data_IF_163498705760
#
_entry.id   IF_163498705760
#
_cell.length_a   1.000
_cell.length_b   1.000
_cell.length_c   1.000
_cell.angle_alpha   90.00
_cell.angle_beta   90.00
_cell.angle_gamma   90.00
#
_symmetry.space_group_name_H-M   'P 1'
#
loop_
_entity.id
_entity.type
_entity.pdbx_description
1 polymer ?
#
# COMPACT_ATOMS: atom_id res chain seq x y z
N UNK A 1 7.82 43.72 8.49
CA UNK A 1 9.42 42.99 7.97
C UNK A 1 8.95 42.00 6.93
N UNK A 2 9.55 42.52 5.86
CA UNK A 2 9.51 42.21 4.59
C UNK A 2 10.80 40.66 4.26
N UNK A 3 9.94 39.46 4.19
CA UNK A 3 11.20 38.35 4.33
C UNK A 3 11.08 37.67 2.76
N UNK A 4 12.11 36.91 2.09
CA UNK A 4 12.00 36.83 0.76
C UNK A 4 12.37 35.12 1.32
N UNK A 5 11.95 34.09 0.43
CA UNK A 5 12.88 32.65 0.60
C UNK A 5 13.30 32.91 -1.03
N UNK A 6 14.98 32.53 -0.76
CA UNK A 6 15.45 32.15 -2.25
C UNK A 6 16.58 30.51 -1.98
N UNK A 7 16.94 30.33 -3.24
CA UNK A 7 17.45 28.78 -3.24
C UNK A 7 18.74 29.27 -4.25
N UNK A 8 19.60 28.82 -3.39
CA UNK A 8 21.23 29.06 -3.25
C UNK A 8 21.74 27.76 -3.79
N UNK A 9 22.12 27.69 -5.04
CA UNK A 9 23.43 26.46 -5.57
C UNK A 9 24.87 26.25 -5.12
N UNK A 10 25.01 25.54 -4.35
CA UNK A 10 25.83 24.86 -3.81
C UNK A 10 26.75 24.05 -4.00
N UNK A 11 27.91 23.75 -4.60
CA UNK A 11 28.58 22.68 -4.39
C UNK A 11 29.11 21.72 -3.39
N UNK A 12 29.41 20.62 -3.53
CA UNK A 12 29.54 19.60 -2.30
C UNK A 12 30.87 18.91 -3.33
N UNK A 13 31.68 18.83 -2.16
CA UNK A 13 32.81 17.30 -3.11
C UNK A 13 32.44 16.27 -3.12
N UNK A 14 31.62 15.62 -2.23
CA UNK A 14 31.12 14.40 -2.18
C UNK A 14 29.30 13.99 -2.69
N UNK A 15 28.18 15.19 -3.11
CA UNK A 15 27.41 14.71 -3.70
C UNK A 15 27.00 15.65 -4.43
N UNK A 16 28.15 16.52 -5.40
CA UNK A 16 27.56 17.28 -6.46
C UNK A 16 27.48 18.22 -6.31
N UNK A 17 26.32 18.96 -6.81
CA UNK A 17 25.42 20.10 -6.64
C UNK A 17 24.02 19.49 -6.10
N UNK A 18 24.65 20.83 -4.79
CA UNK A 18 23.21 20.53 -4.04
C UNK A 18 22.50 21.84 -3.98
N UNK A 19 21.35 22.49 -3.38
CA UNK A 19 20.85 23.37 -3.40
C UNK A 19 20.43 23.42 -1.49
N UNK A 20 20.69 24.96 -1.78
CA UNK A 20 20.06 25.33 0.23
C UNK A 20 19.43 26.28 -0.03
N UNK A 21 18.09 25.82 0.70
CA UNK A 21 17.17 26.98 1.34
C UNK A 21 17.58 28.08 1.79
N UNK A 22 17.21 29.29 1.80
CA UNK A 22 18.09 30.89 2.40
C UNK A 22 16.90 31.84 2.55
N UNK A 23 16.65 32.43 4.02
CA UNK A 23 15.47 33.43 4.75
C UNK A 23 16.55 34.73 4.15
N UNK A 24 15.74 35.49 3.58
CA UNK A 24 16.50 36.93 3.53
C UNK A 24 16.00 37.50 3.84
N UNK A 25 16.20 38.35 5.04
CA UNK A 25 15.87 39.57 5.51
C UNK A 25 16.20 41.31 4.82
N UNK A 26 15.05 41.80 4.10
CA UNK A 26 15.23 42.40 2.96
C UNK A 26 15.86 43.80 3.63
N UNK A 27 15.66 44.10 4.87
CA UNK A 27 15.82 44.95 5.52
C UNK A 27 17.52 45.60 6.22
N UNK A 28 17.65 44.30 6.44
CA UNK A 28 19.47 43.75 6.69
C UNK A 28 20.36 43.26 6.41
N UNK A 29 19.57 42.57 4.79
CA UNK A 29 20.28 41.84 4.16
C UNK A 29 21.07 40.70 4.77
N UNK A 30 20.58 40.14 5.71
CA UNK A 30 20.84 38.80 6.34
C UNK A 30 20.43 37.88 5.85
N UNK A 31 21.30 36.83 5.68
CA UNK A 31 21.08 35.62 5.06
C UNK A 31 21.24 34.52 6.25
N UNK A 32 19.73 33.73 6.39
CA UNK A 32 19.54 32.53 7.49
C UNK A 32 19.70 30.93 6.56
N UNK A 33 20.16 30.25 6.92
CA UNK A 33 20.14 29.03 6.05
C UNK A 33 18.94 27.98 7.35
N UNK A 34 17.43 27.70 5.58
CA UNK A 34 16.39 27.61 6.40
C UNK A 34 15.91 25.79 5.78
N UNK A 35 15.75 25.08 6.85
CA UNK A 35 15.45 23.48 6.02
C UNK A 35 14.10 23.85 5.51
N UNK A 36 13.54 23.33 4.82
CA UNK A 36 11.92 23.36 4.12
C UNK A 36 10.70 23.32 4.08
N UNK A 37 11.26 21.98 5.32
CA UNK A 37 10.31 21.36 5.88
C UNK A 37 9.88 22.05 7.45
N UNK A 38 10.46 22.93 8.23
CA UNK A 38 10.31 23.73 9.23
C UNK A 38 9.22 25.27 8.52
N UNK A 39 9.46 25.55 7.22
CA UNK A 39 8.76 26.37 7.14
C UNK A 39 7.45 26.30 6.37
N UNK A 40 6.71 25.22 6.30
CA UNK A 40 5.35 25.26 6.09
C UNK A 40 4.90 24.29 6.83
N UNK A 41 3.69 24.74 7.06
CA UNK A 41 2.74 23.66 7.13
C UNK A 41 2.43 22.65 6.64
N UNK A 42 3.55 21.88 6.41
CA UNK A 42 3.29 20.61 6.06
C UNK A 42 2.39 19.97 7.36
N UNK A 43 1.40 19.00 6.99
CA UNK A 43 0.28 18.34 8.07
C UNK A 43 1.70 17.80 8.74
N UNK A 44 1.85 17.61 9.79
CA UNK A 44 2.43 16.75 10.71
C UNK A 44 2.68 15.25 9.73
N UNK A 45 3.54 14.78 9.25
CA UNK A 45 3.04 13.18 8.52
C UNK A 45 2.79 12.73 9.91
N UNK A 46 1.66 12.27 9.93
CA UNK A 46 1.42 11.14 10.68
C UNK A 46 2.14 10.23 10.26
N UNK A 47 3.04 9.76 11.50
CA UNK A 47 3.52 8.30 10.55
C UNK A 47 2.33 7.47 11.20
N UNK A 48 1.34 7.21 10.06
CA UNK A 48 0.40 5.70 10.30
C UNK A 48 1.70 5.03 10.05
N UNK A 49 1.31 4.31 11.38
CA UNK A 49 2.11 3.32 11.27
C UNK A 49 1.45 1.74 10.17
N UNK A 50 2.83 1.38 10.03
CA UNK A 50 2.79 0.56 8.11
C UNK A 50 1.52 -0.33 8.94
N UNK A 51 0.32 -0.70 8.27
CA UNK A 51 -0.65 -1.73 8.70
C UNK A 51 0.04 -2.82 8.64
N UNK A 52 0.05 -4.09 9.52
CA UNK A 52 0.69 -5.21 9.89
C UNK A 52 0.35 -5.59 8.67
N UNK A 53 1.27 -6.49 7.13
CA UNK A 53 0.64 -7.05 6.22
C UNK A 53 0.38 -8.75 6.92
N UNK A 54 -0.54 -9.18 6.10
CA UNK A 54 -0.87 -10.44 6.15
C UNK A 54 -0.62 -11.14 4.93
N UNK A 55 -0.09 -12.54 4.42
CA UNK A 55 -0.15 -13.18 3.30
C UNK A 55 -1.38 -14.62 3.51
N UNK A 56 -1.20 -14.65 2.04
CA UNK A 56 -2.20 -16.39 2.26
C UNK A 56 -1.18 -17.16 0.69
N UNK A 57 -1.47 -18.17 0.98
CA UNK A 57 -0.59 -18.96 -0.02
C UNK A 57 -1.77 -20.15 -0.43
N UNK A 58 -1.96 -20.79 -1.47
CA UNK A 58 -2.71 -22.11 -1.36
C UNK A 58 -2.13 -22.72 -2.63
N UNK A 59 -2.20 -24.07 -2.17
CA UNK A 59 -1.85 -25.24 -3.18
C UNK A 59 -2.37 -24.96 -4.84
N UNK A 60 -3.81 -24.30 -5.02
CA UNK A 60 -3.98 -23.94 -6.14
C UNK A 60 -3.70 -22.61 -6.98
N UNK A 61 -2.61 -21.75 -6.41
CA UNK A 61 -1.96 -20.69 -6.77
C UNK A 61 -2.23 -19.26 -6.73
N UNK A 62 -2.94 -19.53 -5.20
CA UNK A 62 -3.71 -18.15 -4.18
C UNK A 62 -2.06 -17.71 -4.38
N UNK A 63 -1.91 -16.66 -4.10
CA UNK A 63 -0.90 -15.97 -2.98
C UNK A 63 -1.01 -13.93 -3.29
N UNK A 64 -1.90 -14.00 -1.57
CA UNK A 64 -2.47 -12.70 -1.71
C UNK A 64 -1.38 -12.04 -0.37
N UNK A 65 -1.66 -10.27 -0.83
CA UNK A 65 -1.45 -10.10 0.59
C UNK A 65 -2.44 -9.03 0.82
N UNK A 66 -2.78 -8.74 2.34
CA UNK A 66 -3.87 -8.14 3.01
C UNK A 66 -3.26 -7.49 4.13
N UNK A 67 -4.14 -6.30 4.46
CA UNK A 67 -3.87 -5.68 5.69
C UNK A 67 -5.47 -5.32 6.52
N UNK A 68 -5.76 -5.07 8.02
CA UNK A 68 -6.74 -4.92 8.63
C UNK A 68 -6.80 -3.48 8.32
N UNK A 69 -7.98 -2.38 7.86
CA UNK A 69 -7.84 -1.29 8.29
C UNK A 69 -9.52 -0.75 8.95
N UNK A 70 -9.27 -0.44 9.99
CA UNK A 70 -10.23 -0.52 10.69
C UNK A 70 -11.23 -1.77 11.12
N UNK A 71 -12.52 -2.00 10.59
CA UNK A 71 -13.20 -2.71 10.84
C UNK A 71 -13.34 -3.37 9.56
N UNK A 72 -12.26 -3.07 8.42
CA UNK A 72 -12.80 -4.25 7.32
C UNK A 72 -11.10 -4.84 7.16
N UNK A 73 -11.08 -5.20 6.21
CA UNK A 73 -9.67 -6.04 5.30
C UNK A 73 -9.74 -5.47 3.89
N UNK A 74 -8.31 -5.25 3.97
CA UNK A 74 -7.89 -4.62 2.31
C UNK A 74 -7.19 -5.90 1.99
N UNK A 75 -6.80 -6.17 0.54
CA UNK A 75 -6.25 -6.70 -0.37
C UNK A 75 -5.44 -6.10 -1.49
N UNK A 76 -4.41 -6.28 -1.15
CA UNK A 76 -3.52 -5.41 -1.58
C UNK A 76 -3.52 -5.46 -3.46
N UNK A 77 -3.63 -4.31 -4.39
CA UNK A 77 -3.26 -4.74 -5.76
C UNK A 77 -2.21 -5.70 -6.14
N UNK A 78 -1.53 -6.17 -7.55
CA UNK A 78 -1.06 -7.06 -8.12
C UNK A 78 -0.74 -8.27 -6.65
N UNK A 79 -1.82 -8.60 -5.89
CA UNK A 79 -2.03 -9.92 -5.39
C UNK A 79 -2.91 -10.88 -6.32
N UNK A 80 -2.58 -12.02 -6.18
CA UNK A 80 -3.05 -13.36 -7.29
C UNK A 80 -3.86 -14.38 -6.67
N UNK A 81 -4.87 -14.24 -7.21
CA UNK A 81 -6.44 -15.14 -6.50
C UNK A 81 -5.73 -16.34 -7.57
N UNK A 82 -6.47 -17.32 -6.84
CA UNK A 82 -6.32 -18.91 -7.35
C UNK A 82 -7.30 -18.91 -8.88
N UNK A 83 -7.01 -19.57 -10.13
CA UNK A 83 -7.68 -19.35 -10.92
C UNK A 83 -9.14 -20.01 -10.79
N UNK A 84 -9.30 -21.10 -10.61
CA UNK A 84 -10.55 -21.73 -10.28
C UNK A 84 -10.85 -22.12 -8.63
N UNK A 85 -11.42 -22.58 -8.72
CA UNK A 85 -12.59 -22.73 -7.47
C UNK A 85 -12.58 -23.97 -6.83
N UNK A 86 -12.76 -24.76 -5.79
CA UNK A 86 -13.36 -25.74 -5.47
C UNK A 86 -14.08 -26.43 -5.13
N UNK A 87 -14.72 -27.62 -5.71
CA UNK A 87 -16.50 -28.25 -5.60
C UNK A 87 -17.09 -27.66 -4.42
N UNK A 88 -16.28 -27.97 -2.80
CA UNK A 88 -16.76 -27.39 -1.94
C UNK A 88 -17.07 -26.23 -1.42
N UNK A 89 -16.38 -25.28 -2.53
CA UNK A 89 -16.33 -23.60 -2.46
C UNK A 89 -17.56 -23.13 -2.27
N UNK A 90 -18.42 -22.26 -0.89
CA UNK A 90 -19.42 -21.97 -1.03
C UNK A 90 -19.73 -20.82 -1.99
N UNK A 91 -20.75 -20.97 -2.67
CA UNK A 91 -21.74 -19.88 -3.57
C UNK A 91 -21.37 -18.37 -3.56
N UNK A 92 -21.34 -17.90 -1.87
CA UNK A 92 -21.31 -16.83 -1.88
C UNK A 92 -19.85 -16.61 -1.67
N UNK A 93 -18.82 -17.15 -2.47
CA UNK A 93 -17.26 -16.20 -2.61
C UNK A 93 -17.55 -16.93 -3.74
N UNK A 94 -17.61 -17.62 -4.60
CA UNK A 94 -17.83 -17.79 -6.43
C UNK A 94 -18.82 -16.31 -6.78
N UNK A 95 -20.03 -15.97 -5.88
CA UNK A 95 -20.37 -14.51 -6.95
C UNK A 95 -19.96 -13.34 -6.41
N UNK A 96 -19.08 -13.49 -5.48
CA UNK A 96 -18.11 -12.47 -5.01
C UNK A 96 -16.69 -12.18 -6.19
N UNK A 97 -16.56 -13.13 -6.51
CA UNK A 97 -15.54 -13.47 -7.18
C UNK A 97 -15.92 -13.44 -9.09
N UNK A 98 -17.34 -13.40 -8.94
CA UNK A 98 -17.62 -13.35 -10.48
C UNK A 98 -18.36 -11.58 -10.26
N UNK A 99 -18.49 -11.26 -9.44
CA UNK A 99 -18.43 -9.47 -9.15
C UNK A 99 -16.99 -8.54 -9.17
N UNK A 100 -16.64 -9.01 -8.57
CA UNK A 100 -14.65 -8.61 -8.84
C UNK A 100 -14.05 -8.67 -9.92
N UNK A 101 -14.75 -9.97 -10.88
CA UNK A 101 -14.21 -9.71 -12.21
C UNK A 101 -15.24 -8.92 -13.28
N UNK A 102 -16.56 -9.13 -13.12
CA UNK A 102 -17.12 -8.18 -13.99
C UNK A 102 -16.82 -6.54 -13.41
N UNK A 103 -16.39 -6.06 -12.74
CA UNK A 103 -16.39 -4.94 -12.19
C UNK A 103 -14.28 -4.72 -12.27
N UNK A 104 -13.84 -5.72 -13.06
CA UNK A 104 -12.46 -5.38 -13.81
C UNK A 104 -11.47 -5.64 -12.57
N UNK A 105 -11.34 -5.45 -11.41
CA UNK A 105 -11.00 -5.54 -10.23
C UNK A 105 -9.82 -6.84 -10.25
N UNK A 106 -10.02 -8.23 -10.80
CA UNK A 106 -9.82 -8.69 -10.67
C UNK A 106 -9.74 -9.72 -12.68
N UNK A 107 -8.60 -9.81 -13.10
CA UNK A 107 -8.47 -9.93 -14.26
C UNK A 107 -7.34 -11.07 -14.38
N UNK A 108 -8.23 -12.48 -15.29
CA UNK A 108 -7.67 -13.41 -15.71
C UNK A 108 -6.19 -13.17 -16.47
N UNK A 109 -4.99 -13.99 -15.75
CA UNK A 109 -3.63 -13.59 -15.94
C UNK A 109 -2.86 -15.33 -16.42
N UNK A 110 -3.36 -15.80 -17.03
CA UNK A 110 -2.36 -17.38 -16.90
C UNK A 110 -3.38 -18.05 -16.65
N UNK A 111 -2.84 -18.60 -15.25
CA UNK A 111 -3.62 -19.67 -14.59
C UNK A 111 -3.62 -19.03 -12.79
N UNK A 112 -3.92 -17.94 -13.20
CA UNK A 112 -4.24 -17.50 -11.81
C UNK A 112 -5.44 -15.63 -11.93
N UNK A 113 -6.03 -15.33 -10.97
CA UNK A 113 -6.94 -14.17 -11.17
C UNK A 113 -5.85 -13.03 -11.07
N UNK A 114 -5.53 -11.43 -11.24
CA UNK A 114 -4.76 -11.12 -11.05
C UNK A 114 -5.17 -9.61 -10.04
N UNK A 115 -4.90 -9.10 -9.02
CA UNK A 115 -5.75 -8.32 -8.63
C UNK A 115 -5.21 -6.62 -8.80
N UNK A 116 -5.67 -6.08 -9.85
CA UNK A 116 -5.88 -4.72 -10.25
C UNK A 116 -5.75 -3.43 -9.32
N UNK A 117 -6.55 -3.40 -8.21
CA UNK A 117 -6.18 -2.36 -7.51
C UNK A 117 -6.50 -2.92 -6.15
N UNK A 118 -6.39 -2.34 -5.02
CA UNK A 118 -7.20 -2.76 -3.41
C UNK A 118 -8.40 -2.90 -3.56
N UNK A 119 -8.57 -4.17 -3.21
CA UNK A 119 -9.81 -4.65 -2.76
C UNK A 119 -10.20 -4.52 -1.39
N UNK A 120 -11.22 -4.22 -0.89
CA UNK A 120 -11.84 -3.57 0.46
C UNK A 120 -12.85 -5.24 0.50
N UNK A 121 -12.47 -5.79 1.58
CA UNK A 121 -13.50 -6.76 1.70
C UNK A 121 -14.48 -6.85 3.53
N UNK A 122 -15.54 -7.24 4.06
CA UNK A 122 -15.90 -6.97 4.54
C UNK A 122 -15.19 -7.63 5.98
N UNK A 123 -14.79 -8.97 5.87
CA UNK A 123 -13.95 -9.86 6.90
C UNK A 123 -12.54 -10.26 5.90
N UNK A 124 -12.16 -10.43 6.65
CA UNK A 124 -10.69 -11.62 6.16
C UNK A 124 -11.15 -12.91 5.72
N UNK A 125 -12.61 -13.28 6.03
CA UNK A 125 -12.57 -14.50 5.48
C UNK A 125 -13.58 -14.70 4.70
N UNK A 126 -13.44 -13.48 4.24
CA UNK A 126 -14.41 -12.98 2.28
C UNK A 126 -13.30 -12.66 2.02
N UNK A 127 -12.06 -12.27 2.36
CA UNK A 127 -11.18 -12.02 1.48
C UNK A 127 -10.38 -13.28 1.03
N UNK A 128 -9.93 -13.91 2.13
CA UNK A 128 -9.53 -15.18 1.66
C UNK A 128 -10.55 -16.20 0.81
N UNK A 129 -11.86 -16.46 1.46
CA UNK A 129 -12.82 -17.22 0.12
C UNK A 129 -12.72 -16.89 -1.17
N UNK A 130 -12.41 -15.61 -1.26
CA UNK A 130 -12.16 -15.30 -2.50
C UNK A 130 -11.06 -15.36 -3.03
N UNK A 131 -9.93 -15.20 -2.41
CA UNK A 131 -8.82 -15.95 -2.83
C UNK A 131 -7.86 -16.87 -3.24
N UNK A 132 -8.39 -17.85 -2.64
CA UNK A 132 -8.22 -19.22 -2.54
C UNK A 132 -9.32 -20.16 -3.09
N UNK A 133 -10.75 -19.65 -3.58
CA UNK A 133 -11.70 -20.00 -4.31
C UNK A 133 -12.18 -21.62 -3.46
N UNK A 134 -11.92 -21.59 -2.27
CA UNK A 134 -12.46 -22.87 -1.22
C UNK A 134 -13.12 -22.15 -0.10
N UNK A 135 -13.34 -23.95 0.70
CA UNK A 135 -13.64 -23.26 1.54
C UNK A 135 -12.87 -23.10 2.95
N UNK A 136 -12.71 -22.40 3.88
CA UNK A 136 -11.97 -21.46 4.50
C UNK A 136 -12.47 -21.84 6.40
N UNK A 137 -11.69 -22.24 7.05
CA UNK A 137 -11.66 -22.76 8.64
C UNK A 137 -11.17 -21.72 9.21
N UNK A 138 -11.31 -20.41 9.14
CA UNK A 138 -10.92 -19.23 9.84
C UNK A 138 -10.22 -17.92 9.34
N UNK A 139 -10.08 -16.83 9.86
CA UNK A 139 -8.65 -16.05 9.35
C UNK A 139 -7.38 -16.56 9.85
N UNK A 140 -7.36 -17.03 10.68
CA UNK A 140 -5.92 -17.64 10.81
C UNK A 140 -4.62 -18.43 10.11
N UNK A 141 -5.62 -18.59 8.61
CA UNK A 141 -4.98 -18.85 7.35
C UNK A 141 -4.26 -17.86 6.91
N UNK A 142 -4.01 -16.35 7.16
CA UNK A 142 -3.79 -15.15 7.17
C UNK A 142 -2.41 -15.16 8.27
N UNK A 143 -1.38 -15.38 7.27
CA UNK A 143 0.06 -15.24 8.29
C UNK A 143 0.66 -13.79 8.14
N UNK A 144 1.45 -13.49 9.22
CA UNK A 144 2.24 -12.17 9.31
C UNK A 144 3.20 -12.68 8.16
N UNK A 145 3.62 -11.12 7.15
CA UNK A 145 4.89 -11.44 6.37
C UNK A 145 5.62 -11.51 6.92
N UNK A 146 6.75 -12.35 7.04
CA UNK A 146 8.29 -12.25 7.88
C UNK A 146 8.86 -11.41 6.74
N UNK A 147 9.41 -9.92 7.36
CA UNK A 147 10.23 -8.89 6.61
C UNK A 147 11.68 -9.89 6.53
N UNK A 148 11.59 -10.26 5.59
CA UNK A 148 13.12 -10.81 5.30
C UNK A 148 13.95 -9.31 5.44
N UNK A 149 14.56 -9.75 6.50
CA UNK A 149 15.94 -8.69 7.51
C UNK A 149 17.12 -9.04 5.61
N UNK A 150 17.06 -8.23 5.12
CA UNK A 150 18.65 -8.61 4.22
C UNK A 150 19.56 -7.53 4.41
#
# INVERSE_FOLDING_TARGET
>A
MAQEIYVKKVINEKYGELYQFLRVDLETGKEEAVFPFEMAPFPEVILEEEPELLTIQSKRGADAVGYYKASSFVVKQGSKFAASTSPKCPKKYIKLRETLILDKKLVPLHNQLLVMEDIEFDTPMAAMGAAIGGWVRGPHDWKEQVKKTT
#
